data_IF_816678772089
#
_entry.id   IF_816678772089
#
_cell.length_a   1.000
_cell.length_b   1.000
_cell.length_c   1.000
_cell.angle_alpha   90.00
_cell.angle_beta   90.00
_cell.angle_gamma   90.00
#
_symmetry.space_group_name_H-M   'P 1'
#
loop_
_entity.id
_entity.type
_entity.pdbx_description
1 polymer ?
#
# COMPACT_ATOMS: atom_id res chain seq x y z
N UNK A 1 5.98 13.65 -24.88
CA UNK A 1 6.94 12.00 -23.78
C UNK A 1 6.80 12.11 -22.93
N UNK A 2 5.27 11.58 -22.26
CA UNK A 2 4.55 11.52 -21.24
C UNK A 2 5.00 10.03 -21.10
N UNK A 3 5.97 9.44 -19.84
CA UNK A 3 6.05 8.65 -19.37
C UNK A 3 4.90 8.34 -18.48
N UNK A 4 3.66 8.57 -18.61
CA UNK A 4 2.46 8.00 -17.82
C UNK A 4 3.37 6.78 -17.30
N UNK A 5 3.09 6.59 -16.00
CA UNK A 5 3.22 5.69 -15.03
C UNK A 5 2.37 4.27 -15.42
N UNK A 6 3.07 3.46 -16.91
CA UNK A 6 2.35 2.37 -17.12
C UNK A 6 2.53 1.18 -16.67
N UNK A 7 1.68 1.21 -15.37
CA UNK A 7 1.23 0.31 -14.83
C UNK A 7 0.57 -1.33 -15.58
N UNK A 8 0.17 -1.15 -16.85
CA UNK A 8 0.34 -2.63 -17.37
C UNK A 8 1.59 -3.41 -17.85
N UNK A 9 0.88 -4.55 -17.36
CA UNK A 9 1.51 -5.93 -17.57
C UNK A 9 3.29 -5.70 -16.82
N UNK A 10 4.17 -5.08 -17.21
CA UNK A 10 5.30 -5.03 -16.25
C UNK A 10 5.47 -5.09 -14.98
N UNK A 11 4.75 -4.60 -14.03
CA UNK A 11 4.97 -4.21 -12.71
C UNK A 11 4.49 -5.65 -11.89
N UNK A 12 4.00 -6.05 -12.26
CA UNK A 12 3.29 -7.48 -11.67
C UNK A 12 4.53 -8.95 -12.00
N UNK A 13 5.85 -7.83 -12.69
CA UNK A 13 6.95 -8.61 -13.32
C UNK A 13 7.94 -8.75 -11.74
N UNK A 14 8.25 -7.71 -11.43
CA UNK A 14 8.27 -7.26 -10.05
C UNK A 14 8.14 -6.80 -8.38
N UNK A 15 7.22 -7.28 -8.03
CA UNK A 15 6.49 -6.82 -6.90
C UNK A 15 7.60 -6.17 -5.63
N UNK A 16 8.47 -5.86 -5.76
CA UNK A 16 9.40 -5.61 -4.45
C UNK A 16 9.81 -4.46 -5.57
N UNK A 17 10.20 -3.92 -6.11
CA UNK A 17 10.00 -2.63 -7.63
C UNK A 17 8.76 -1.61 -6.78
N UNK A 18 7.60 -1.93 -7.39
CA UNK A 18 6.16 -1.76 -7.00
C UNK A 18 6.29 -1.08 -5.80
N UNK A 19 6.29 -2.08 -4.32
CA UNK A 19 6.38 -1.79 -3.47
C UNK A 19 7.57 -0.57 -3.19
N UNK A 20 8.82 -0.71 -3.40
CA UNK A 20 9.51 0.09 -3.19
C UNK A 20 9.06 1.76 -3.86
N UNK A 21 8.91 1.47 -5.31
CA UNK A 21 8.07 2.91 -5.57
C UNK A 21 7.02 3.57 -4.80
N UNK A 22 5.92 2.77 -4.21
CA UNK A 22 4.66 3.62 -3.82
C UNK A 22 5.15 3.82 -2.31
N UNK A 23 5.91 3.09 -1.46
CA UNK A 23 6.98 3.70 -0.08
C UNK A 23 7.42 4.93 -0.37
N UNK A 24 8.25 4.97 -1.39
CA UNK A 24 8.90 6.54 -1.77
C UNK A 24 8.24 7.22 -2.15
N UNK A 25 7.13 7.71 -2.93
CA UNK A 25 6.14 8.31 -2.87
C UNK A 25 5.23 8.78 -1.84
N UNK A 26 4.78 7.96 -1.34
CA UNK A 26 4.65 8.16 0.49
C UNK A 26 5.41 8.44 1.91
N UNK A 27 6.66 8.30 1.40
CA UNK A 27 7.73 9.49 1.65
C UNK A 27 8.00 10.38 1.29
N UNK A 28 7.78 10.99 0.03
CA UNK A 28 7.88 12.18 -0.68
C UNK A 28 6.94 13.18 -0.02
N UNK A 29 5.42 12.37 0.13
CA UNK A 29 4.68 13.49 0.74
C UNK A 29 5.59 14.03 2.43
N UNK A 30 5.76 13.27 3.40
CA UNK A 30 6.65 13.77 4.17
C UNK A 30 7.29 15.18 4.04
N UNK A 31 8.49 15.28 2.95
CA UNK A 31 8.74 16.38 2.44
C UNK A 31 7.73 17.53 2.34
N UNK A 32 6.89 16.79 1.12
CA UNK A 32 6.31 18.32 0.96
C UNK A 32 5.02 18.54 2.22
N UNK A 33 4.69 17.79 2.85
CA UNK A 33 3.73 18.50 3.92
C UNK A 33 4.67 19.25 4.94
N UNK A 34 5.93 18.90 4.96
CA UNK A 34 6.80 19.82 6.39
C UNK A 34 7.27 20.77 5.63
N UNK A 35 7.35 21.26 4.23
CA UNK A 35 7.46 22.76 3.85
C UNK A 35 6.28 23.49 3.53
N UNK A 36 4.71 22.67 3.89
CA UNK A 36 3.18 23.29 3.81
C UNK A 36 3.33 23.64 5.04
N UNK A 37 3.64 23.26 6.26
CA UNK A 37 3.40 23.98 7.06
C UNK A 37 3.97 25.29 8.11
N UNK A 38 4.78 25.54 7.20
CA UNK A 38 5.15 26.77 7.14
C UNK A 38 4.55 28.00 6.41
N UNK A 39 4.10 27.53 5.72
CA UNK A 39 3.15 28.71 4.95
C UNK A 39 1.88 28.42 5.56
N UNK A 40 0.93 28.26 6.48
CA UNK A 40 -0.47 28.48 6.81
C UNK A 40 -0.39 29.33 7.84
N UNK A 41 0.28 30.45 8.12
CA UNK A 41 0.31 31.54 8.90
C UNK A 41 -0.43 32.69 8.06
N UNK A 42 -0.88 32.08 6.64
CA UNK A 42 -1.96 33.32 6.14
C UNK A 42 -2.81 32.28 4.89
N UNK A 43 -4.21 33.21 5.05
CA UNK A 43 -5.42 33.06 4.19
C UNK A 43 -5.08 33.28 3.19
N UNK A 44 -4.18 32.09 2.36
CA UNK A 44 -3.90 32.62 0.55
C UNK A 44 -2.98 31.46 -0.27
N UNK A 45 -4.42 31.14 -1.06
CA UNK A 45 -3.95 30.04 -2.13
C UNK A 45 -3.30 28.55 -1.33
N UNK A 46 -4.46 27.43 -1.95
CA UNK A 46 -3.16 26.41 -1.88
C UNK A 46 -2.27 26.43 -2.70
N UNK A 47 -1.22 26.62 -2.36
CA UNK A 47 0.21 26.29 -2.25
C UNK A 47 0.58 25.34 -3.24
N UNK A 48 1.72 26.02 -4.32
CA UNK A 48 2.05 24.79 -5.34
C UNK A 48 2.54 23.30 -4.60
N UNK A 49 3.19 23.33 -3.05
CA UNK A 49 3.17 22.10 -2.87
C UNK A 49 1.90 21.34 -1.91
N UNK A 50 0.58 21.78 -1.95
CA UNK A 50 -0.46 20.95 -1.85
C UNK A 50 -1.24 20.21 -3.04
N UNK A 51 -0.96 21.32 -3.89
CA UNK A 51 -1.24 20.91 -5.21
C UNK A 51 -0.59 19.29 -5.65
N UNK A 52 0.96 20.01 -5.69
CA UNK A 52 1.95 18.43 -5.50
C UNK A 52 1.45 16.98 -4.83
N UNK A 53 1.57 17.77 -3.90
CA UNK A 53 0.99 16.60 -2.24
C UNK A 53 -0.11 15.49 -3.46
N UNK A 54 -1.40 16.08 -3.69
CA UNK A 54 -2.57 16.39 -3.87
C UNK A 54 -2.37 14.92 -5.22
N UNK A 55 -1.10 15.41 -6.00
CA UNK A 55 -1.26 14.70 -7.46
C UNK A 55 -0.10 13.27 -6.87
N UNK A 56 0.45 13.12 -5.96
CA UNK A 56 1.32 12.24 -5.31
C UNK A 56 0.33 11.26 -4.67
N UNK A 57 -0.99 11.84 -4.25
CA UNK A 57 -2.03 10.82 -3.38
C UNK A 57 -2.64 10.34 -4.47
N UNK A 58 -2.86 11.11 -5.75
CA UNK A 58 -4.01 10.40 -6.63
C UNK A 58 -3.23 9.16 -7.52
N UNK A 59 -1.56 9.25 -7.44
CA UNK A 59 -1.09 8.13 -8.69
C UNK A 59 -0.88 7.06 -7.34
N UNK A 60 -0.87 7.24 -5.90
CA UNK A 60 -1.03 6.07 -4.73
C UNK A 60 -2.57 5.70 -5.08
N UNK A 61 -3.49 6.06 -5.40
CA UNK A 61 -4.72 5.35 -5.12
C UNK A 61 -5.33 4.87 -6.60
N UNK A 62 -4.80 5.68 -7.67
CA UNK A 62 -4.83 5.02 -9.09
C UNK A 62 -3.76 3.78 -9.17
N UNK A 63 -2.92 3.56 -7.84
CA UNK A 63 -1.93 2.25 -8.53
C UNK A 63 -2.89 1.83 -7.40
N UNK A 64 -3.12 1.78 -6.63
CA UNK A 64 -3.97 0.53 -5.49
C UNK A 64 -5.10 0.05 -6.14
N UNK A 65 -6.09 0.68 -7.09
CA UNK A 65 -7.11 0.54 -8.27
C UNK A 65 -6.59 -0.27 -9.56
N UNK A 66 -5.47 0.07 -9.83
CA UNK A 66 -5.13 -0.88 -10.71
C UNK A 66 -4.60 -2.29 -10.07
N UNK A 67 -3.84 -2.31 -9.09
CA UNK A 67 -3.73 -3.34 -8.10
C UNK A 67 -4.61 -4.28 -7.88
N UNK A 68 -5.86 -4.05 -7.66
CA UNK A 68 -6.96 -4.63 -6.89
C UNK A 68 -7.50 -5.59 -8.71
N UNK A 69 -7.72 -4.92 -9.21
CA UNK A 69 -7.84 -5.66 -10.42
C UNK A 69 -7.48 -6.85 -10.84
N UNK A 70 -5.97 -6.56 -10.50
CA UNK A 70 -5.36 -7.60 -10.97
C UNK A 70 -4.89 -8.55 -10.25
N UNK A 71 -5.07 -8.64 -9.00
CA UNK A 71 -5.05 -8.98 -7.35
C UNK A 71 -6.16 -10.79 -7.58
N UNK A 72 -7.42 -9.69 -7.94
CA UNK A 72 -8.96 -10.50 -8.14
C UNK A 72 -8.37 -11.13 -9.66
N UNK A 73 -7.59 -11.26 -10.48
CA UNK A 73 -7.38 -12.08 -11.22
C UNK A 73 -6.35 -13.32 -11.37
N UNK A 74 -5.75 -12.99 -10.11
CA UNK A 74 -4.40 -14.03 -10.06
C UNK A 74 -4.92 -15.17 -8.71
N UNK A 75 -5.32 -16.75 -9.18
CA UNK A 75 -5.98 -17.37 -9.15
C UNK A 75 -4.70 -18.23 -7.21
N UNK A 76 -3.52 -17.55 -7.45
CA UNK A 76 -2.68 -18.21 -6.37
C UNK A 76 -2.93 -16.93 -5.11
N UNK A 77 -3.52 -15.56 -5.55
CA UNK A 77 -3.60 -14.34 -4.37
C UNK A 77 -4.47 -14.67 -4.20
N UNK A 78 -5.75 -14.22 -5.07
CA UNK A 78 -7.22 -14.55 -4.92
C UNK A 78 -7.68 -14.23 -3.27
N UNK A 79 -7.19 -15.52 -2.29
CA UNK A 79 -7.50 -15.41 -0.69
C UNK A 79 -6.98 -14.01 -0.18
N UNK A 80 -6.13 -13.19 -0.56
CA UNK A 80 -5.11 -12.31 0.21
C UNK A 80 -6.26 -10.90 -0.21
N UNK A 81 -7.02 -11.21 -1.23
CA UNK A 81 -7.75 -9.92 -1.73
C UNK A 81 -8.39 -9.05 -0.63
N UNK A 82 -9.40 -9.72 0.15
CA UNK A 82 -10.03 -9.36 0.78
C UNK A 82 -9.12 -8.51 2.37
N UNK A 83 -7.81 -8.74 2.09
CA UNK A 83 -7.37 -7.74 3.03
C UNK A 83 -6.25 -7.11 2.28
N UNK A 84 -6.42 -6.70 1.60
CA UNK A 84 -5.48 -5.78 0.15
C UNK A 84 -7.05 -4.54 0.11
N UNK A 85 -8.21 -4.85 0.26
CA UNK A 85 -9.65 -4.21 -0.08
C UNK A 85 -9.45 -3.53 1.18
N UNK A 86 -9.25 -4.25 2.75
CA UNK A 86 -9.57 -3.17 3.83
C UNK A 86 -8.13 -1.91 4.12
N UNK A 87 -7.01 -2.84 3.52
CA UNK A 87 -5.86 -1.73 3.39
C UNK A 87 -5.83 -1.12 2.48
N UNK A 88 -6.53 -0.85 1.18
CA UNK A 88 -7.01 -0.06 -0.08
C UNK A 88 -7.31 1.01 1.34
N UNK A 89 -8.40 0.76 1.80
CA UNK A 89 -9.57 1.56 2.76
C UNK A 89 -8.68 2.29 3.75
N UNK A 90 -8.11 1.97 4.14
CA UNK A 90 -7.56 2.06 5.55
C UNK A 90 -6.60 3.17 4.65
N UNK A 91 -6.11 3.22 3.73
CA UNK A 91 -4.64 4.22 3.23
C UNK A 91 -5.82 5.24 2.99
N UNK A 92 -6.32 4.76 1.75
CA UNK A 92 -7.71 6.13 1.22
C UNK A 92 -7.81 7.26 2.68
N UNK A 93 -8.31 6.18 3.36
CA UNK A 93 -8.78 6.88 4.53
C UNK A 93 -7.44 8.30 5.11
N UNK A 94 -6.44 7.48 5.18
CA UNK A 94 -4.95 7.87 6.07
C UNK A 94 -4.75 9.16 4.37
N UNK A 95 -4.72 9.14 3.29
CA UNK A 95 -4.19 10.19 3.14
C UNK A 95 -5.34 11.18 1.84
N UNK A 96 -6.91 11.16 2.33
CA UNK A 96 -8.05 11.82 1.28
C UNK A 96 -8.41 12.43 2.66
N UNK A 97 -7.82 12.21 4.35
CA UNK A 97 -8.30 12.94 5.30
C UNK A 97 -7.81 14.03 5.23
N UNK A 98 -7.64 15.28 5.93
CA UNK A 98 -7.20 16.61 6.06
C UNK A 98 -5.99 16.47 6.83
N UNK A 99 -6.26 15.40 7.98
CA UNK A 99 -4.82 15.20 8.87
C UNK A 99 -4.00 14.14 8.12
N UNK A 100 -3.93 13.77 7.01
CA UNK A 100 -2.52 13.34 6.13
C UNK A 100 -1.05 14.12 6.46
N UNK A 101 -1.63 15.15 6.54
CA UNK A 101 -0.02 16.25 6.88
C UNK A 101 0.36 15.27 8.21
N UNK A 102 0.14 14.53 9.12
CA UNK A 102 0.81 13.93 10.31
C UNK A 102 1.60 12.82 9.68
N UNK A 103 2.45 13.35 10.38
CA UNK A 103 3.61 12.09 10.22
C UNK A 103 3.71 10.25 10.43
N UNK A 104 2.48 10.86 11.52
CA UNK A 104 1.90 9.32 11.91
C UNK A 104 1.03 8.94 11.39
N UNK A 105 0.12 9.23 10.42
CA UNK A 105 -0.76 9.18 9.37
C UNK A 105 0.29 7.96 7.76
N UNK A 106 1.18 8.83 7.38
CA UNK A 106 2.04 8.52 6.74
C UNK A 106 2.34 7.07 6.90
N UNK A 107 2.99 7.08 8.40
CA UNK A 107 3.84 5.78 8.40
C UNK A 107 3.45 4.62 8.66
N UNK A 108 2.02 5.24 8.96
CA UNK A 108 0.88 3.99 8.86
C UNK A 108 0.47 3.35 8.13
N UNK A 109 0.34 4.32 6.76
CA UNK A 109 0.12 4.50 5.70
C UNK A 109 1.14 3.37 4.94
N UNK A 110 2.22 3.51 4.86
CA UNK A 110 3.77 2.75 4.60
C UNK A 110 3.74 1.35 5.32
N UNK A 111 2.99 1.85 6.68
CA UNK A 111 3.51 0.02 7.19
C UNK A 111 2.64 -0.89 6.75
N UNK A 112 1.44 -0.15 6.59
CA UNK A 112 0.02 -1.37 6.05
C UNK A 112 0.51 -2.19 4.69
N UNK A 113 0.93 -0.64 3.68
CA UNK A 113 1.57 -1.38 2.27
C UNK A 113 2.59 -2.07 2.37
N UNK A 114 3.44 -1.91 3.08
CA UNK A 114 4.82 -2.13 3.18
C UNK A 114 4.60 -3.79 3.49
N UNK A 115 3.91 -4.19 4.67
CA UNK A 115 3.64 -5.65 5.29
C UNK A 115 2.92 -6.41 4.35
N UNK A 116 1.75 -5.99 3.97
CA UNK A 116 0.71 -6.67 2.99
C UNK A 116 1.44 -6.92 1.44
N UNK A 117 2.22 -6.17 1.30
CA UNK A 117 3.51 -6.78 -0.17
C UNK A 117 4.41 -7.52 0.16
N UNK A 118 4.85 -7.40 1.59
CA UNK A 118 6.05 -8.61 1.77
C UNK A 118 5.25 -10.14 1.66
N UNK A 119 3.95 -9.85 2.55
CA UNK A 119 3.21 -11.48 2.66
C UNK A 119 2.83 -12.06 1.23
N UNK A 120 2.56 -10.78 0.39
CA UNK A 120 2.66 -11.95 -0.78
C UNK A 120 3.36 -11.71 -1.25
N UNK A 121 4.71 -11.03 -1.32
CA UNK A 121 6.19 -11.76 -1.94
C UNK A 121 6.62 -13.16 -1.61
N UNK A 122 5.97 -13.25 0.14
CA UNK A 122 6.57 -14.40 0.68
C UNK A 122 5.75 -15.44 0.07
N UNK A 123 4.28 -15.04 -0.21
CA UNK A 123 3.53 -16.25 -1.19
C UNK A 123 4.59 -16.20 -2.58
N UNK A 124 4.44 -15.67 -3.02
CA UNK A 124 4.91 -15.64 -4.41
C UNK A 124 6.05 -16.37 -4.65
N UNK A 125 6.65 -16.37 -3.65
CA UNK A 125 8.22 -17.15 -3.42
C UNK A 125 8.05 -18.80 -2.98
N UNK A 126 7.24 -19.34 -2.13
CA UNK A 126 7.02 -20.02 -1.77
C UNK A 126 6.29 -20.98 -2.44
N UNK A 127 5.21 -20.39 -3.64
CA UNK A 127 4.35 -21.39 -4.20
C UNK A 127 5.31 -20.46 -6.17
N UNK A 128 6.42 -20.78 -6.34
CA UNK A 128 6.86 -20.41 -7.49
C UNK A 128 7.10 -21.87 -8.13
N UNK A 129 6.05 -21.58 -9.63
CA UNK A 129 6.09 -22.76 -10.38
C UNK A 129 4.88 -23.30 -10.34
N UNK A 130 3.74 -22.90 -9.15
CA UNK A 130 3.01 -23.20 -9.23
C UNK A 130 1.54 -22.10 -9.56
N UNK A 131 0.36 -22.89 -10.37
CA UNK A 131 -0.71 -22.05 -10.81
C UNK A 131 -1.70 -21.38 -9.85
N UNK A 132 -1.75 -23.05 -8.99
CA UNK A 132 -3.12 -22.45 -8.05
C UNK A 132 -2.77 -23.16 -6.86
N UNK A 133 -2.61 -22.88 -5.69
CA UNK A 133 -2.52 -23.47 -4.40
C UNK A 133 -2.43 -24.58 -4.26
N UNK A 134 -3.05 -25.34 -4.79
CA UNK A 134 -3.93 -26.88 -4.66
C UNK A 134 -2.62 -27.55 -5.28
N UNK A 135 -1.55 -27.30 -6.00
CA UNK A 135 -0.74 -27.70 -7.03
C UNK A 135 0.78 -27.83 -5.42
N UNK A 136 0.51 -27.08 -5.01
CA UNK A 136 1.85 -26.68 -4.07
C UNK A 136 1.78 -27.92 -2.87
N UNK A 137 3.34 -28.29 -2.06
CA UNK A 137 3.79 -29.35 -1.91
C UNK A 137 3.35 -28.64 -0.20
N UNK A 138 2.97 -29.87 0.55
CA UNK A 138 2.31 -29.32 1.53
C UNK A 138 3.48 -28.61 2.63
N UNK A 139 4.54 -28.96 2.79
CA UNK A 139 5.34 -28.35 3.55
C UNK A 139 5.64 -26.57 2.87
N UNK A 140 5.03 -26.16 1.92
CA UNK A 140 4.95 -25.00 1.43
C UNK A 140 3.61 -24.13 1.77
N UNK A 141 2.52 -25.19 1.82
CA UNK A 141 1.21 -24.67 2.48
C UNK A 141 1.35 -24.26 3.81
N UNK A 142 2.09 -25.46 4.67
CA UNK A 142 2.30 -25.35 6.38
C UNK A 142 2.96 -24.16 6.54
N UNK A 143 4.05 -23.56 5.66
CA UNK A 143 5.13 -22.66 6.46
C UNK A 143 4.10 -21.21 5.54
N UNK A 144 3.54 -21.03 4.67
CA UNK A 144 2.80 -19.91 4.46
C UNK A 144 1.24 -19.59 5.38
N UNK A 145 0.84 -20.44 6.14
CA UNK A 145 -0.14 -20.49 6.90
C UNK A 145 0.63 -19.74 8.02
N UNK A 146 1.53 -20.25 8.31
CA UNK A 146 2.53 -19.57 9.88
C UNK A 146 2.65 -18.36 9.48
N UNK A 147 3.56 -17.82 8.17
CA UNK A 147 3.39 -16.23 7.93
C UNK A 147 1.94 -15.59 8.11
N UNK A 148 1.20 -16.49 7.27
CA UNK A 148 -0.37 -15.61 7.29
C UNK A 148 -0.90 -15.27 8.51
N UNK A 149 -0.64 -16.17 9.49
CA UNK A 149 -1.20 -16.39 11.07
C UNK A 149 -0.54 -15.17 11.49
N UNK A 150 1.03 -14.93 11.36
CA UNK A 150 1.94 -13.71 11.88
C UNK A 150 1.56 -12.50 11.35
N UNK A 151 1.04 -12.49 10.13
CA UNK A 151 0.64 -11.35 9.32
C UNK A 151 -0.79 -11.12 9.98
N UNK A 152 -1.78 -12.01 10.14
CA UNK A 152 -2.86 -11.89 11.01
C UNK A 152 -2.82 -10.55 12.45
N UNK A 153 -2.06 -11.39 12.72
CA UNK A 153 -1.29 -10.69 14.17
C UNK A 153 -1.19 -8.97 14.31
N UNK A 154 -0.47 -8.68 12.93
CA UNK A 154 0.05 -7.33 13.18
C UNK A 154 -0.86 -6.57 12.43
N UNK A 155 -1.79 -7.04 11.30
CA UNK A 155 -2.60 -6.37 11.16
C UNK A 155 -3.62 -6.48 12.26
N UNK A 156 -4.13 -6.83 13.23
CA UNK A 156 -4.72 -6.36 14.38
C UNK A 156 -4.37 -5.19 14.73
N UNK A 157 -2.92 -5.30 15.13
CA UNK A 157 -2.34 -4.08 15.76
C UNK A 157 -2.35 -2.90 14.88
N UNK A 158 -2.39 -2.95 13.98
CA UNK A 158 -1.98 -1.72 12.61
C UNK A 158 -3.81 -1.09 12.78
N UNK A 159 -5.28 -2.01 12.89
CA UNK A 159 -6.56 -2.16 13.44
C UNK A 159 -6.68 -0.89 13.89
N UNK A 160 -6.34 -1.12 14.92
CA UNK A 160 -6.39 -0.53 16.89
C UNK A 160 -5.12 0.68 16.78
N UNK A 161 -4.11 0.33 16.38
CA UNK A 161 -3.55 1.97 15.67
C UNK A 161 -4.94 3.24 14.74
N UNK A 162 -5.27 2.51 13.77
CA UNK A 162 -5.91 3.45 12.75
C UNK A 162 -6.92 3.68 13.06
N UNK A 163 -7.81 3.20 14.20
CA UNK A 163 -8.70 3.32 15.12
C UNK A 163 -8.24 4.14 16.40
N UNK A 164 -6.98 4.16 16.68
CA UNK A 164 -6.49 5.33 18.28
C UNK A 164 -6.08 6.38 17.33
N UNK A 165 -5.39 6.95 16.10
CA UNK A 165 -5.15 7.77 15.39
C UNK A 165 -6.25 8.72 15.16
N UNK A 166 -7.43 8.37 14.48
CA UNK A 166 -8.68 9.23 14.46
C UNK A 166 -10.01 8.96 15.58
N UNK A 167 -9.83 8.98 16.60
CA UNK A 167 -10.33 9.27 17.69
C UNK A 167 -9.51 10.36 18.85
#
# INVERSE_FOLDING_TARGET
>A
MEKVLDFNELFFGDINEYKKLIISLLESLKDVTSASYWIMDTECQKGLSTVVAMEVINLILDSLDKVSDNLYANDIITQEFPFFVEIKEMIECLLLDPIYESEKYLNLAITLFSDFFTLLEVKLLLFDGCSIELEAPNHVLEEYDKELENYMERLDKYRDEFIAIHN
#
